data_IF_201701876952
#
_entry.id   IF_201701876952
#
_cell.length_a   1.000
_cell.length_b   1.000
_cell.length_c   1.000
_cell.angle_alpha   90.00
_cell.angle_beta   90.00
_cell.angle_gamma   90.00
#
_symmetry.space_group_name_H-M   'P 1'
#
loop_
_entity.id
_entity.type
_entity.pdbx_description
1 polymer ?
#
# COMPACT_ATOMS: atom_id res chain seq x y z
N UNK A 1 -9.12 11.64 -2.06
CA UNK A 1 -8.30 11.61 -3.35
C UNK A 1 -7.69 9.94 -2.77
N UNK A 2 -7.27 9.72 -3.97
CA UNK A 2 -6.64 8.83 -3.64
C UNK A 2 -5.39 8.66 -4.47
N UNK A 3 -3.79 8.50 -3.68
CA UNK A 3 -2.74 8.87 -4.58
C UNK A 3 -2.27 7.33 -4.78
N UNK A 4 -1.77 7.13 -5.91
CA UNK A 4 -1.72 5.87 -6.12
C UNK A 4 -0.52 5.57 -6.77
N UNK A 5 0.74 4.26 -6.45
CA UNK A 5 1.90 4.29 -7.11
C UNK A 5 2.29 2.95 -7.47
N UNK A 6 2.18 2.71 -8.88
CA UNK A 6 2.42 1.11 -8.73
C UNK A 6 3.78 0.36 -7.82
N UNK A 7 3.52 -1.04 -7.17
CA UNK A 7 4.59 -1.70 -6.99
C UNK A 7 4.68 -3.00 -6.99
N UNK A 8 5.68 -3.77 -6.27
CA UNK A 8 5.99 -5.55 -6.42
C UNK A 8 6.16 -5.58 -4.47
N UNK A 9 4.67 -6.23 -4.36
CA UNK A 9 4.68 -6.86 -3.51
C UNK A 9 5.84 -8.10 -3.04
N UNK A 10 7.14 -7.86 -2.36
CA UNK A 10 7.95 -9.13 -2.26
C UNK A 10 8.29 -10.02 -1.14
N UNK A 11 7.19 -9.67 -0.14
CA UNK A 11 6.85 -10.31 0.90
C UNK A 11 5.58 -9.95 1.89
N UNK A 12 5.18 -10.91 2.68
CA UNK A 12 3.97 -10.71 3.56
C UNK A 12 4.10 -11.22 4.76
N UNK A 13 3.95 -10.42 6.14
CA UNK A 13 4.21 -10.89 6.89
C UNK A 13 2.79 -10.35 7.32
N UNK A 14 2.66 -11.40 9.23
CA UNK A 14 1.67 -10.94 10.17
C UNK A 14 2.01 -10.41 11.11
N UNK A 15 1.11 -9.30 11.04
CA UNK A 15 1.79 -8.53 12.46
C UNK A 15 1.20 -9.44 14.20
N UNK A 16 1.50 -9.31 15.08
CA UNK A 16 1.01 -9.93 16.17
C UNK A 16 -0.10 -9.46 16.54
N UNK A 17 -1.02 -7.97 16.23
CA UNK A 17 -2.47 -7.59 16.11
C UNK A 17 -3.33 -8.39 15.49
N UNK A 18 -2.85 -8.88 14.25
CA UNK A 18 -3.56 -9.94 12.90
C UNK A 18 -3.60 -9.16 11.73
N UNK A 19 -2.79 -7.73 11.63
CA UNK A 19 -2.74 -6.98 10.72
C UNK A 19 -1.57 -7.61 9.68
N UNK A 20 -1.41 -7.89 8.31
CA UNK A 20 -0.95 -8.03 7.15
C UNK A 20 -0.28 -7.12 6.51
N UNK A 21 1.04 -7.20 6.58
CA UNK A 21 2.02 -6.18 6.44
C UNK A 21 2.83 -7.12 4.93
N UNK A 22 3.00 -5.90 4.48
CA UNK A 22 3.42 -5.86 3.04
C UNK A 22 4.77 -5.36 3.02
N UNK A 23 5.95 -5.85 2.43
CA UNK A 23 7.07 -5.04 1.74
C UNK A 23 6.99 -5.42 0.84
N UNK A 24 6.74 -3.56 -0.02
CA UNK A 24 7.26 -3.72 -1.33
C UNK A 24 8.45 -2.88 -2.10
N UNK A 25 8.30 -3.46 -2.89
CA UNK A 25 9.77 -2.32 -4.06
C UNK A 25 8.86 -1.45 -4.98
N UNK A 26 9.25 -0.58 -4.83
CA UNK A 26 8.84 0.70 -6.02
C UNK A 26 9.40 0.98 -7.35
N UNK A 27 9.33 1.49 -7.81
CA UNK A 27 9.64 1.63 -9.53
C UNK A 27 10.56 2.33 -9.05
N UNK A 28 11.32 2.89 -8.21
CA UNK A 28 12.74 3.32 -7.94
C UNK A 28 14.06 2.36 -7.38
N UNK A 29 13.35 1.20 -7.29
CA UNK A 29 14.22 0.25 -6.31
C UNK A 29 13.80 0.59 -4.86
N UNK A 30 13.51 1.32 -4.58
CA UNK A 30 13.08 1.45 -2.93
C UNK A 30 12.00 0.29 -2.48
N UNK A 31 12.14 0.52 -1.23
CA UNK A 31 11.74 -1.09 -0.08
C UNK A 31 10.68 0.06 0.73
N UNK A 32 9.70 -0.81 1.17
CA UNK A 32 8.68 -0.25 2.38
C UNK A 32 7.85 -1.21 3.07
N UNK A 33 7.63 -0.96 4.36
CA UNK A 33 6.67 -1.65 5.00
C UNK A 33 5.56 -1.25 5.48
N UNK A 34 4.53 -1.38 4.46
CA UNK A 34 2.71 -1.51 4.61
C UNK A 34 1.53 -1.83 4.72
N UNK A 35 0.33 -1.66 5.52
CA UNK A 35 -0.29 -2.70 5.51
C UNK A 35 -0.98 -3.50 4.13
N UNK A 36 -1.12 -4.38 4.08
CA UNK A 36 -1.88 -5.23 3.03
C UNK A 36 -3.22 -5.10 2.92
N UNK A 37 -3.55 -4.97 1.74
CA UNK A 37 -5.12 -4.70 1.49
C UNK A 37 -5.27 -6.30 1.62
N UNK A 38 -6.91 -7.03 1.20
CA UNK A 38 -7.32 -8.15 1.62
C UNK A 38 -6.86 -8.83 -0.31
N UNK A 39 -6.60 -9.91 -0.02
CA UNK A 39 -6.13 -10.92 -1.62
C UNK A 39 -4.92 -10.76 -2.11
N UNK A 40 -3.96 -10.09 -1.73
CA UNK A 40 -2.97 -9.97 -2.20
C UNK A 40 -2.11 -10.70 -1.81
N UNK A 41 -1.54 -11.08 -3.10
CA UNK A 41 -0.08 -12.72 -2.58
C UNK A 41 1.45 -11.66 -2.84
N UNK A 42 2.15 -12.92 -2.64
CA UNK A 42 3.80 -12.90 -2.72
C UNK A 42 4.13 -12.44 -4.48
N UNK A 43 5.01 -11.59 -4.19
CA UNK A 43 5.77 -11.26 -6.27
C UNK A 43 4.10 -11.01 -6.95
N UNK A 44 3.37 -10.37 -6.25
CA UNK A 44 1.93 -9.78 -7.19
C UNK A 44 2.55 -7.91 -7.57
N UNK A 45 1.90 -7.77 -8.28
CA UNK A 45 1.74 -6.28 -8.80
C UNK A 45 0.54 -5.89 -8.59
N UNK A 46 0.91 -4.67 -7.65
CA UNK A 46 -0.30 -3.79 -6.85
C UNK A 46 0.48 -2.65 -6.66
N UNK A 47 -0.68 -1.37 -5.78
CA UNK A 47 -0.45 -0.31 -6.12
C UNK A 47 -0.60 0.59 -4.70
N UNK A 48 0.70 0.85 -4.28
CA UNK A 48 0.76 1.35 -2.99
C UNK A 48 -0.06 3.30 -3.18
N UNK A 49 -1.32 2.42 -1.93
CA UNK A 49 -2.31 3.85 -2.65
C UNK A 49 -2.03 4.77 -1.07
N UNK A 50 -2.47 5.72 -1.40
CA UNK A 50 -2.87 6.87 -0.20
C UNK A 50 -3.75 7.65 -0.24
N UNK A 51 -4.57 7.24 0.92
CA UNK A 51 -5.89 8.48 0.80
C UNK A 51 -5.30 9.56 1.28
N UNK A 52 -6.36 10.04 1.14
CA UNK A 52 -5.90 12.15 1.10
C UNK A 52 -7.12 12.52 1.42
N UNK A 53 -7.18 13.23 2.66
CA UNK A 53 -8.41 13.80 2.67
C UNK A 53 -8.75 15.74 2.31
N UNK A 54 -9.14 16.77 1.77
CA UNK A 54 -8.88 17.93 2.43
C UNK A 54 -9.99 18.26 3.49
N UNK A 55 -9.15 19.20 4.10
CA UNK A 55 -9.69 19.89 5.41
C UNK A 55 -9.31 21.29 5.59
N UNK A 56 -10.06 22.42 5.33
CA UNK A 56 -9.68 23.95 5.65
C UNK A 56 -8.51 24.32 4.17
N UNK A 57 -9.00 23.41 3.16
CA UNK A 57 -8.18 23.75 2.43
C UNK A 57 -6.30 23.73 2.02
N UNK A 58 -6.18 22.39 2.86
CA UNK A 58 -5.23 21.47 3.39
C UNK A 58 -5.34 20.36 2.90
N UNK A 59 -4.00 19.24 2.16
CA UNK A 59 -4.18 18.07 2.28
C UNK A 59 -3.94 17.31 3.28
N UNK A 60 -4.18 16.39 3.42
CA UNK A 60 -4.19 15.34 5.06
C UNK A 60 -4.00 13.65 4.50
N UNK A 61 -2.71 13.32 4.91
CA UNK A 61 -2.62 11.57 4.74
C UNK A 61 -4.13 11.16 5.36
N UNK A 62 -5.00 10.30 4.96
CA UNK A 62 -5.71 9.67 5.95
C UNK A 62 -5.93 7.76 5.83
N UNK A 63 -4.71 7.52 5.14
CA UNK A 63 -4.46 6.06 5.33
C UNK A 63 -3.91 5.76 4.26
N UNK A 64 -3.10 4.54 4.45
CA UNK A 64 -1.93 3.94 3.77
C UNK A 64 -2.22 2.54 3.55
N UNK A 65 -2.43 1.83 2.33
CA UNK A 65 -2.11 0.56 2.13
C UNK A 65 -1.66 -0.19 0.19
N UNK A 66 -1.16 -1.28 0.87
CA UNK A 66 -1.46 -1.59 -1.06
C UNK A 66 -2.39 -2.19 -1.01
N UNK A 67 -3.17 -2.12 -2.32
CA UNK A 67 -4.13 -2.58 -3.14
C UNK A 67 -3.65 -3.22 -4.04
N UNK A 68 -4.60 -4.15 -4.39
CA UNK A 68 -4.87 -4.96 -5.66
C UNK A 68 -5.09 -4.31 -7.02
N UNK A 69 -4.46 -4.53 -8.16
CA UNK A 69 -4.71 -3.55 -9.34
C UNK A 69 -6.06 -4.78 -10.23
N UNK A 70 -7.31 -4.05 -9.85
CA UNK A 70 -8.36 -4.54 -10.51
C UNK A 70 -8.66 -4.40 -11.59
N UNK A 71 -8.29 -5.49 -12.58
CA UNK A 71 -8.62 -5.79 -13.96
C UNK A 71 -9.46 -5.19 -14.77
#
# INVERSE_FOLDING_TARGET
MNLATPCTVRSLKRAGNGLRIAVVELPDGTFGEVPAGDGIKKDEAAVLAVTVGVQSSRLYPRGLRVERIAK
#
